data_IF_147142392857
#
_entry.id   IF_147142392857
#
_cell.length_a   1.000
_cell.length_b   1.000
_cell.length_c   1.000
_cell.angle_alpha   90.00
_cell.angle_beta   90.00
_cell.angle_gamma   90.00
#
_symmetry.space_group_name_H-M   'P 1'
#
loop_
_entity.id
_entity.type
_entity.pdbx_description
1 polymer ?
#
# COMPACT_ATOMS: atom_id res chain seq x y z
N UNK A 1 9.66 3.93 5.79
CA UNK A 1 8.06 3.90 6.40
C UNK A 1 8.37 4.46 7.92
N UNK A 2 7.80 5.54 8.42
CA UNK A 2 8.09 6.20 9.92
C UNK A 2 6.95 6.93 9.78
N UNK A 3 6.69 7.51 11.50
CA UNK A 3 5.96 7.80 12.19
C UNK A 3 6.72 9.29 12.51
N UNK A 4 5.22 10.15 12.51
CA UNK A 4 5.84 11.80 12.78
C UNK A 4 4.50 11.83 14.20
N UNK A 5 4.71 11.36 15.30
CA UNK A 5 3.92 11.70 16.25
C UNK A 5 3.64 13.43 16.77
N UNK A 6 4.56 14.40 16.24
CA UNK A 6 3.89 15.69 16.21
C UNK A 6 2.85 16.22 15.51
N UNK A 7 2.79 15.50 14.35
CA UNK A 7 1.53 15.58 13.36
C UNK A 7 0.41 13.85 13.20
N UNK A 8 0.53 13.32 14.26
CA UNK A 8 0.22 11.96 14.14
C UNK A 8 0.03 11.34 12.55
N UNK A 9 0.93 11.43 11.73
CA UNK A 9 1.41 11.25 10.62
C UNK A 9 2.20 9.73 10.28
N UNK A 10 1.84 8.86 9.67
CA UNK A 10 2.18 7.83 9.21
C UNK A 10 2.68 7.35 7.82
N UNK A 11 4.17 7.55 7.84
CA UNK A 11 4.47 7.37 5.87
C UNK A 11 4.88 6.36 5.65
N UNK A 12 4.04 5.58 4.78
CA UNK A 12 4.10 4.31 3.72
C UNK A 12 5.15 4.81 2.86
N UNK A 13 6.31 4.01 1.95
CA UNK A 13 6.51 3.57 0.87
C UNK A 13 6.31 2.06 0.53
N UNK A 14 5.48 2.65 -1.04
CA UNK A 14 5.08 1.56 -1.60
C UNK A 14 5.95 0.92 -2.77
N UNK A 15 6.26 -0.37 -2.42
CA UNK A 15 7.16 -0.98 -3.53
C UNK A 15 6.29 -1.29 -4.41
N UNK A 16 6.29 -0.88 -5.99
CA UNK A 16 5.01 -1.13 -7.05
C UNK A 16 4.89 -2.79 -7.28
N UNK A 17 5.75 -3.70 -7.27
CA UNK A 17 5.42 -5.36 -7.47
C UNK A 17 4.72 -6.03 -5.59
N UNK A 18 5.33 -5.50 -4.65
CA UNK A 18 4.38 -6.04 -3.40
C UNK A 18 3.41 -5.47 -3.25
N UNK A 19 2.74 -4.17 -3.30
CA UNK A 19 1.67 -3.92 -3.24
C UNK A 19 0.67 -3.98 -4.38
N UNK A 20 1.21 -4.13 -5.59
CA UNK A 20 0.24 -4.25 -6.72
C UNK A 20 -0.18 -3.01 -7.78
N UNK A 21 0.90 -2.06 -7.58
CA UNK A 21 0.75 -0.67 -8.21
C UNK A 21 0.16 -1.31 -9.66
N UNK A 22 -1.27 -0.22 -10.07
CA UNK A 22 -2.19 -0.30 -10.73
C UNK A 22 -1.58 0.21 -12.14
N UNK A 23 -0.80 1.52 -11.75
CA UNK A 23 -0.13 2.00 -13.01
C UNK A 23 0.99 1.47 -13.54
N UNK A 24 1.76 0.28 -12.94
CA UNK A 24 2.88 -0.42 -13.53
C UNK A 24 2.40 -1.71 -13.62
N UNK A 25 1.24 -2.31 -13.14
CA UNK A 25 0.96 -3.87 -12.97
C UNK A 25 -0.45 -3.94 -13.44
N UNK A 26 -0.74 -5.00 -14.60
CA UNK A 26 -2.64 -5.22 -14.18
C UNK A 26 -2.91 -6.09 -13.40
N UNK A 27 -4.20 -5.58 -12.77
CA UNK A 27 -4.68 -5.85 -11.75
C UNK A 27 -4.92 -7.67 -11.73
N UNK A 28 -4.98 -8.19 -12.82
CA UNK A 28 -5.29 -9.58 -13.25
C UNK A 28 -3.91 -10.88 -13.59
N UNK A 29 -2.93 -9.73 -13.66
CA UNK A 29 -1.51 -10.28 -13.29
C UNK A 29 -1.07 -11.13 -12.08
N UNK A 30 -0.66 -12.23 -12.13
CA UNK A 30 -0.17 -13.08 -11.01
C UNK A 30 1.24 -12.41 -10.25
N UNK A 31 1.44 -12.14 -8.70
CA UNK A 31 2.51 -12.15 -8.56
C UNK A 31 3.04 -13.27 -7.79
N UNK A 32 3.97 -14.55 -8.79
CA UNK A 32 4.48 -15.47 -7.94
C UNK A 32 4.87 -16.12 -6.99
N UNK A 33 5.42 -15.04 -6.61
CA UNK A 33 6.30 -14.99 -5.40
C UNK A 33 5.23 -14.66 -4.52
N UNK A 34 4.08 -13.93 -4.16
CA UNK A 34 3.38 -13.92 -3.39
C UNK A 34 2.28 -14.77 -3.50
N UNK A 35 1.75 -15.49 -4.57
CA UNK A 35 0.95 -15.99 -4.74
C UNK A 35 -0.60 -15.69 -4.75
N UNK A 36 -0.31 -14.12 -5.31
CA UNK A 36 -1.50 -13.45 -5.34
C UNK A 36 -2.06 -12.48 -6.33
N UNK A 37 -3.33 -12.18 -6.99
CA UNK A 37 -2.81 -11.11 -8.22
C UNK A 37 -2.39 -10.06 -7.83
N UNK A 38 -1.63 -8.95 -8.61
CA UNK A 38 -1.58 -7.81 -8.42
C UNK A 38 -3.01 -6.46 -7.81
N UNK A 39 -3.68 -6.78 -8.61
CA UNK A 39 -5.42 -6.51 -7.99
C UNK A 39 -5.82 -6.93 -6.27
N UNK A 40 -5.27 -8.43 -6.23
CA UNK A 40 -5.31 -8.69 -4.50
C UNK A 40 -4.66 -7.90 -3.44
N UNK A 41 -3.31 -7.79 -3.67
CA UNK A 41 -1.88 -7.06 -3.58
C UNK A 41 -2.90 -5.76 -3.34
N UNK A 42 -2.76 -4.94 -4.03
CA UNK A 42 -3.23 -3.62 -4.14
C UNK A 42 -4.83 -3.30 -3.33
N UNK A 43 -5.47 -4.11 -2.93
CA UNK A 43 -6.73 -4.21 -2.59
C UNK A 43 -6.69 -4.59 -0.90
N UNK A 44 -5.61 -5.63 -0.56
CA UNK A 44 -5.19 -5.58 1.14
C UNK A 44 -4.38 -4.21 1.36
N UNK A 45 -3.83 -3.56 0.24
CA UNK A 45 -3.08 -2.48 1.23
C UNK A 45 -3.54 -1.34 1.37
N UNK A 46 -4.69 -1.34 0.29
CA UNK A 46 -5.31 0.08 0.90
C UNK A 46 -6.35 -0.40 2.07
N UNK A 47 -7.30 -1.61 1.95
CA UNK A 47 -7.40 -2.22 3.52
C UNK A 47 -6.53 -1.41 4.79
N UNK A 48 -5.15 -2.30 4.67
CA UNK A 48 -4.58 -1.44 5.52
C UNK A 48 -4.67 -0.12 6.41
N UNK A 49 -4.22 0.52 4.98
CA UNK A 49 -4.17 1.87 4.69
C UNK A 49 -5.34 2.79 5.38
N UNK A 50 -6.78 2.11 5.01
CA UNK A 50 -7.94 2.71 5.74
C UNK A 50 -7.99 2.26 6.75
N UNK A 51 -8.04 0.96 7.45
CA UNK A 51 -7.95 0.42 8.84
C UNK A 51 -7.29 1.54 9.70
N UNK A 52 -5.54 1.89 9.37
CA UNK A 52 -5.11 2.39 10.49
C UNK A 52 -5.46 4.40 10.15
N UNK A 53 -5.81 4.82 9.09
CA UNK A 53 -6.86 5.93 8.79
C UNK A 53 -7.71 5.83 9.97
N UNK A 54 -8.33 4.54 10.15
CA UNK A 54 -9.94 4.98 11.10
C UNK A 54 -9.49 4.81 12.32
N UNK A 55 -7.62 4.62 12.88
CA UNK A 55 -7.70 5.09 13.94
C UNK A 55 -7.02 6.53 14.66
N UNK A 56 -7.53 6.85 13.33
CA UNK A 56 -7.35 8.37 13.74
C UNK A 56 -6.16 9.06 13.13
N UNK A 57 -4.67 8.31 12.41
CA UNK A 57 -3.70 8.25 12.22
C UNK A 57 -3.82 9.43 10.35
N UNK A 58 -2.84 10.07 10.51
CA UNK A 58 -3.19 10.50 9.10
C UNK A 58 -1.82 9.91 8.11
N UNK A 59 -2.38 9.92 6.94
CA UNK A 59 -1.30 8.68 6.06
C UNK A 59 -0.76 9.47 5.08
N UNK A 60 0.39 9.12 4.85
CA UNK A 60 0.73 9.62 3.39
C UNK A 60 1.63 8.54 2.78
N UNK A 61 1.71 8.32 1.68
CA UNK A 61 1.97 6.62 0.82
C UNK A 61 2.43 7.48 -0.60
N UNK A 62 3.80 6.98 -0.29
CA UNK A 62 4.37 7.14 -2.14
C UNK A 62 4.84 5.57 -2.39
N UNK A 63 4.21 5.58 -4.15
CA UNK A 63 4.62 4.31 -4.33
C UNK A 63 6.53 4.99 -5.10
N UNK A 64 7.15 3.78 -5.12
CA UNK A 64 8.05 3.69 -5.94
C UNK A 64 8.68 4.15 -6.83
N UNK A 65 7.40 4.39 -8.03
CA UNK A 65 7.43 4.72 -9.68
C UNK A 65 7.30 6.31 -9.51
#
# INVERSE_FOLDING_TARGET
DGYNPDTNTVYEFLGDYWHGNPEVYDPDDYNEKVGKTFGQLFDETNKRLEYIESLGYNIITKWET
#
